data_IF_662380453555
#
_entry.id   IF_662380453555
#
_cell.length_a   1.000
_cell.length_b   1.000
_cell.length_c   1.000
_cell.angle_alpha   90.00
_cell.angle_beta   90.00
_cell.angle_gamma   90.00
#
_symmetry.space_group_name_H-M   'P 1'
#
loop_
_entity.id
_entity.type
_entity.pdbx_description
1 polymer ?
#
# COMPACT_ATOMS: atom_id res chain seq x y z
N UNK A 1 -26.86 -25.63 23.58
CA UNK A 1 -25.23 -25.13 23.21
C UNK A 1 -24.45 -25.97 23.24
N UNK A 2 -24.50 -25.85 24.60
CA UNK A 2 -22.83 -26.79 24.90
C UNK A 2 -22.59 -28.10 24.51
N UNK A 3 -24.17 -29.03 24.95
CA UNK A 3 -23.88 -30.03 23.88
C UNK A 3 -23.86 -30.27 22.83
N UNK A 4 -24.01 -29.33 21.87
CA UNK A 4 -24.34 -29.24 20.34
C UNK A 4 -22.93 -28.34 19.65
N UNK A 5 -21.71 -27.81 20.90
CA UNK A 5 -20.34 -27.56 20.17
C UNK A 5 -19.45 -28.62 20.78
N UNK A 6 -20.23 -29.43 22.06
CA UNK A 6 -19.34 -30.10 22.44
C UNK A 6 -18.25 -31.40 22.40
N UNK A 7 -18.25 -31.55 21.44
CA UNK A 7 -17.51 -32.84 20.94
C UNK A 7 -16.09 -33.07 19.46
N UNK A 8 -16.73 -31.61 18.93
CA UNK A 8 -15.65 -31.35 17.35
C UNK A 8 -14.91 -30.18 17.35
N UNK A 9 -15.42 -29.08 18.48
CA UNK A 9 -14.62 -27.98 18.37
C UNK A 9 -14.29 -27.04 19.83
N UNK A 10 -13.14 -26.77 19.46
CA UNK A 10 -12.30 -26.01 21.04
C UNK A 10 -13.25 -24.45 21.52
N UNK A 11 -14.55 -24.51 21.56
CA UNK A 11 -15.52 -23.90 21.63
C UNK A 11 -15.87 -23.80 23.65
N UNK A 12 -16.02 -22.39 24.00
CA UNK A 12 -16.19 -22.25 25.84
C UNK A 12 -17.80 -20.85 25.21
N UNK A 13 -18.53 -21.86 25.72
CA UNK A 13 -20.11 -20.88 26.62
C UNK A 13 -19.44 -19.72 27.91
N UNK A 14 -19.94 -18.87 27.40
CA UNK A 14 -19.57 -18.17 28.64
C UNK A 14 -21.01 -17.18 28.78
N UNK A 15 -21.29 -17.28 30.20
CA UNK A 15 -22.67 -16.70 31.03
C UNK A 15 -23.49 -15.03 30.61
N UNK A 16 -22.32 -14.92 29.98
CA UNK A 16 -22.02 -13.02 29.53
C UNK A 16 -21.21 -12.66 29.26
N UNK A 17 -21.39 -11.28 28.72
CA UNK A 17 -20.35 -10.79 28.06
C UNK A 17 -19.16 -10.32 28.78
N UNK A 18 -19.57 -10.07 30.47
CA UNK A 18 -17.98 -9.41 31.26
C UNK A 18 -17.61 -11.11 31.63
N UNK A 19 -17.94 -12.66 31.80
CA UNK A 19 -17.43 -13.51 31.62
C UNK A 19 -16.69 -13.77 29.74
N UNK A 20 -16.98 -13.59 29.01
CA UNK A 20 -16.73 -13.55 27.37
C UNK A 20 -15.42 -12.89 27.76
N UNK A 21 -15.49 -11.75 28.00
CA UNK A 21 -14.35 -10.78 28.12
C UNK A 21 -13.06 -11.33 28.97
N UNK A 22 -13.28 -11.69 30.16
CA UNK A 22 -12.78 -12.12 31.13
C UNK A 22 -12.25 -12.98 30.77
N UNK A 23 -12.23 -14.33 29.92
CA UNK A 23 -12.09 -15.63 29.84
C UNK A 23 -11.05 -14.73 28.21
N UNK A 24 -11.39 -14.34 27.05
CA UNK A 24 -10.52 -13.54 25.91
C UNK A 24 -9.16 -12.93 26.99
N UNK A 25 -9.24 -12.25 27.98
CA UNK A 25 -8.23 -11.61 28.69
C UNK A 25 -7.31 -12.87 29.23
N UNK A 26 -7.77 -14.08 29.90
CA UNK A 26 -7.01 -14.82 30.45
C UNK A 26 -6.54 -16.01 29.14
N UNK A 27 -7.31 -16.13 28.13
CA UNK A 27 -6.53 -16.91 26.79
C UNK A 27 -5.40 -16.08 26.35
N UNK A 28 -5.57 -14.98 26.51
CA UNK A 28 -4.38 -13.81 25.70
C UNK A 28 -3.21 -14.01 26.63
N UNK A 29 -3.44 -13.67 28.12
CA UNK A 29 -2.18 -13.71 28.70
C UNK A 29 -1.50 -15.46 28.98
N UNK A 30 -2.69 -16.22 29.17
CA UNK A 30 -1.96 -17.47 28.69
C UNK A 30 -1.02 -17.71 27.32
N UNK A 31 -1.66 -17.31 26.51
CA UNK A 31 -0.80 -17.92 25.04
C UNK A 31 0.55 -16.45 25.20
N UNK A 32 0.34 -15.23 25.48
CA UNK A 32 1.27 -14.62 25.87
C UNK A 32 2.19 -13.98 24.60
N UNK A 33 1.36 -13.91 23.35
CA UNK A 33 1.77 -13.38 21.87
C UNK A 33 2.58 -12.02 22.15
N UNK A 34 3.68 -12.06 21.30
CA UNK A 34 4.14 -10.85 20.75
C UNK A 34 3.95 -9.67 19.78
N UNK A 35 2.78 -10.19 18.94
CA UNK A 35 2.18 -9.65 18.01
C UNK A 35 0.57 -10.27 17.96
N UNK A 36 -0.12 -8.89 17.73
CA UNK A 36 -1.61 -9.19 18.08
C UNK A 36 -2.15 -9.12 16.14
N UNK A 37 -2.77 -9.60 15.68
CA UNK A 37 -2.94 -9.74 13.60
C UNK A 37 -3.92 -9.46 13.95
N UNK A 38 -4.46 -8.53 13.52
CA UNK A 38 -5.65 -8.12 12.90
C UNK A 38 -6.23 -7.02 11.76
N UNK A 39 -7.38 -7.08 11.69
CA UNK A 39 -7.69 -6.40 10.51
C UNK A 39 -8.72 -4.66 11.10
N UNK A 40 -8.23 -3.85 10.41
CA UNK A 40 -8.61 -2.33 11.51
C UNK A 40 -8.74 -2.35 12.96
N UNK A 41 -7.05 -2.96 13.37
CA UNK A 41 -6.95 -2.92 14.58
C UNK A 41 -7.70 -2.13 15.50
N UNK A 42 -7.14 -0.49 15.04
CA UNK A 42 -7.69 0.55 15.89
C UNK A 42 -9.36 0.52 16.01
N UNK A 43 -9.48 0.30 15.23
CA UNK A 43 -11.67 0.33 15.55
C UNK A 43 -11.80 -0.83 16.76
N UNK A 44 -11.41 -1.79 16.38
CA UNK A 44 -11.76 -2.99 16.56
C UNK A 44 -11.34 -3.12 18.17
N UNK A 45 -10.13 -2.46 18.43
CA UNK A 45 -9.42 -2.71 19.98
C UNK A 45 -9.85 -1.75 21.13
N UNK A 46 -10.70 -0.14 19.89
CA UNK A 46 -11.29 0.95 20.82
C UNK A 46 -12.46 0.47 21.26
N UNK A 47 -13.12 -0.57 20.09
CA UNK A 47 -14.32 -0.83 21.13
C UNK A 47 -14.65 -1.96 22.06
N UNK A 48 -12.91 -2.46 21.81
CA UNK A 48 -13.31 -3.98 23.15
C UNK A 48 -12.65 -3.27 24.36
N UNK A 49 -11.86 -1.95 24.44
CA UNK A 49 -11.57 -1.17 25.36
C UNK A 49 -12.87 -0.44 26.15
N UNK A 50 -13.78 -0.26 24.84
CA UNK A 50 -14.85 0.66 25.80
C UNK A 50 -15.86 -0.32 26.46
N UNK A 51 -16.08 -1.58 25.79
CA UNK A 51 -17.00 -2.51 26.51
C UNK A 51 -15.85 -3.13 27.69
N UNK A 52 -14.43 -3.69 27.71
CA UNK A 52 -14.18 -3.64 28.40
C UNK A 52 -14.28 -2.79 30.04
N UNK A 53 -14.73 -1.65 29.82
CA UNK A 53 -15.15 -0.46 30.64
C UNK A 53 -16.21 -0.70 31.01
N UNK A 54 -17.33 -0.90 30.03
CA UNK A 54 -18.37 -0.76 30.37
C UNK A 54 -19.22 -1.67 31.65
N UNK A 55 -18.41 -3.12 30.99
CA UNK A 55 -18.97 -4.48 31.74
C UNK A 55 -17.45 -4.19 33.01
N UNK A 56 -17.00 -3.52 33.04
CA UNK A 56 -15.95 -3.49 34.53
C UNK A 56 -15.49 -4.71 34.46
N UNK A 57 -14.49 -4.60 33.21
CA UNK A 57 -14.06 -6.51 33.55
C UNK A 57 -12.49 -6.32 33.96
N UNK A 58 -12.31 -6.84 35.54
CA UNK A 58 -11.04 -7.15 35.90
C UNK A 58 -9.84 -7.54 35.06
N UNK A 59 -8.60 -6.77 35.30
CA UNK A 59 -7.58 -7.28 35.02
C UNK A 59 -7.47 -6.83 33.20
N UNK A 60 -7.94 -5.62 32.62
CA UNK A 60 -8.08 -5.33 31.72
C UNK A 60 -6.34 -4.97 31.31
N UNK A 61 -5.50 -4.43 32.18
CA UNK A 61 -4.18 -4.47 31.39
C UNK A 61 -3.44 -5.78 30.72
N UNK A 62 -4.15 -7.12 31.10
CA UNK A 62 -3.60 -8.24 30.70
C UNK A 62 -4.24 -8.18 28.62
N UNK A 63 -4.69 -7.21 28.41
CA UNK A 63 -4.16 -6.80 27.19
C UNK A 63 -3.33 -6.19 26.46
N UNK A 64 -2.11 -5.98 27.00
CA UNK A 64 -0.56 -5.82 27.13
C UNK A 64 0.35 -6.59 28.12
N UNK A 65 0.87 -6.08 27.90
CA UNK A 65 2.08 -6.50 28.94
C UNK A 65 2.57 -6.29 30.50
N UNK A 66 2.15 -4.21 30.32
CA UNK A 66 2.20 -3.44 31.35
C UNK A 66 1.43 -3.64 32.21
N UNK A 67 1.65 -4.31 33.72
CA UNK A 67 0.45 -3.76 34.61
C UNK A 67 -0.45 -2.63 34.63
N UNK A 68 -1.32 -2.42 35.00
CA UNK A 68 -2.21 -0.94 35.39
C UNK A 68 -3.05 -0.84 36.38
N UNK A 69 -3.19 0.29 37.00
CA UNK A 69 -4.68 0.57 37.91
C UNK A 69 -5.41 1.21 37.33
N UNK A 70 -6.42 1.33 37.40
CA UNK A 70 -7.44 1.85 37.38
C UNK A 70 -8.66 1.32 35.95
N UNK A 71 -9.52 2.17 35.53
CA UNK A 71 -9.71 1.83 34.33
C UNK A 71 -9.43 2.17 32.91
N UNK A 72 -9.57 1.38 31.80
CA UNK A 72 -9.20 1.58 30.61
C UNK A 72 -9.62 3.16 30.56
N UNK A 73 -8.76 3.74 29.72
CA UNK A 73 -9.18 5.21 28.86
C UNK A 73 -9.71 5.05 28.18
N UNK A 74 -10.85 5.49 27.49
CA UNK A 74 -11.91 5.76 27.02
C UNK A 74 -12.17 7.09 26.19
N UNK A 75 -10.60 7.71 25.35
CA UNK A 75 -10.55 8.39 24.09
C UNK A 75 -10.44 7.91 23.18
N UNK A 76 -10.66 8.96 21.97
CA UNK A 76 -10.98 8.61 20.80
C UNK A 76 -9.53 8.75 20.18
N UNK A 77 -9.20 7.96 19.13
CA UNK A 77 -7.87 8.01 18.16
C UNK A 77 -6.85 6.38 18.70
N UNK A 78 -5.75 6.43 17.72
CA UNK A 78 -4.99 4.98 18.17
C UNK A 78 -4.03 5.33 19.63
N UNK A 79 -4.30 6.43 20.54
CA UNK A 79 -3.02 6.68 21.49
C UNK A 79 -3.66 5.86 22.86
N UNK A 80 -5.00 5.58 22.77
CA UNK A 80 -5.70 5.06 23.82
C UNK A 80 -5.28 3.29 23.99
N UNK A 81 -5.22 3.06 22.27
CA UNK A 81 -4.87 1.60 21.79
C UNK A 81 -3.61 1.15 21.95
N UNK A 82 -2.88 2.01 21.54
CA UNK A 82 -1.26 1.39 21.67
C UNK A 82 -0.80 1.65 23.43
N UNK A 83 -1.79 2.56 23.89
CA UNK A 83 -1.40 2.28 25.37
C UNK A 83 -1.48 1.19 26.05
N UNK A 84 -3.08 0.49 25.73
CA UNK A 84 -3.81 -0.64 26.01
C UNK A 84 -3.03 -2.16 25.90
N UNK A 85 -2.64 -1.92 24.59
CA UNK A 85 -1.53 -2.98 24.14
C UNK A 85 -0.08 -3.35 24.51
N UNK A 86 0.33 -1.96 25.11
CA UNK A 86 1.55 -1.87 25.57
C UNK A 86 2.42 -3.42 25.85
N UNK A 87 3.90 -3.19 24.98
CA UNK A 87 4.83 -4.25 24.93
C UNK A 87 3.93 -5.77 24.27
N UNK A 88 3.13 -5.35 23.52
CA UNK A 88 2.51 -6.38 22.24
C UNK A 88 2.72 -5.53 21.12
N UNK A 89 3.15 -6.18 19.83
CA UNK A 89 3.05 -5.24 18.56
C UNK A 89 1.73 -5.59 18.23
N UNK A 90 1.33 -4.30 17.50
CA UNK A 90 -0.14 -4.56 16.45
C UNK A 90 0.36 -4.65 14.99
N UNK A 91 -0.17 -5.72 14.36
CA UNK A 91 -0.30 -5.47 12.97
C UNK A 91 -1.40 -5.58 12.55
N UNK A 92 -1.91 -4.23 11.55
CA UNK A 92 -3.28 -4.00 11.10
C UNK A 92 -2.89 -4.27 9.88
N UNK A 93 -3.71 -5.22 9.40
CA UNK A 93 -3.74 -5.84 7.72
C UNK A 93 -4.15 -4.84 6.83
N UNK A 94 -5.40 -4.12 7.55
CA UNK A 94 -5.91 -3.23 6.52
C UNK A 94 -4.94 -2.12 6.36
N UNK A 95 -4.10 -1.29 7.21
CA UNK A 95 -2.93 -0.65 7.28
C UNK A 95 -1.76 -0.92 6.23
N UNK A 96 -1.16 -2.21 6.49
CA UNK A 96 -0.38 -2.67 5.49
C UNK A 96 -0.77 -3.28 4.44
N UNK A 97 -1.79 -3.30 3.70
CA UNK A 97 -2.25 -3.68 2.51
C UNK A 97 -2.49 -2.05 1.98
N UNK A 98 -2.46 -0.93 2.64
CA UNK A 98 -2.76 0.11 1.99
C UNK A 98 -1.11 0.17 1.65
N UNK A 99 -0.20 0.47 2.82
CA UNK A 99 1.02 1.12 1.87
C UNK A 99 1.55 0.38 1.30
N UNK A 100 1.42 -1.19 1.34
CA UNK A 100 2.41 -2.36 0.99
C UNK A 100 2.01 -2.62 -0.79
N UNK A 101 0.19 -2.64 -0.88
CA UNK A 101 -0.49 -2.95 -2.23
C UNK A 101 -1.06 -1.84 -2.75
N UNK A 102 -1.48 -2.22 -4.16
CA UNK A 102 -2.60 -1.30 -4.83
C UNK A 102 -3.84 -1.46 -5.07
N UNK A 103 -4.92 -1.93 -4.24
CA UNK A 103 -6.43 -2.00 -4.92
C UNK A 103 -6.90 -1.40 -5.54
N UNK A 104 -8.23 -1.37 -4.98
CA UNK A 104 -9.61 -0.41 -5.51
C UNK A 104 -10.18 -0.32 -4.15
N UNK A 105 -10.58 -0.95 -3.34
CA UNK A 105 -11.39 -1.43 -2.41
C UNK A 105 -10.31 -1.75 -1.10
N UNK A 106 -10.19 -1.59 0.00
CA UNK A 106 -9.29 -2.45 1.29
C UNK A 106 -9.94 -2.91 1.56
N UNK A 107 -11.32 -3.27 1.56
CA UNK A 107 -12.52 -3.58 2.12
C UNK A 107 -11.45 -5.55 2.97
N UNK A 108 -11.67 -6.22 3.50
CA UNK A 108 -11.28 -7.84 3.46
C UNK A 108 -11.70 -8.49 2.41
N UNK A 109 -13.02 -8.10 2.09
CA UNK A 109 -13.34 -9.36 1.12
C UNK A 109 -12.51 -9.03 -0.30
N UNK A 110 -12.37 -7.72 -0.56
CA UNK A 110 -11.49 -7.52 -1.99
C UNK A 110 -10.35 -7.90 -1.81
N UNK A 111 -9.39 -7.37 -0.48
CA UNK A 111 -8.25 -7.95 -0.16
C UNK A 111 -8.10 -9.56 0.20
N UNK A 112 -8.71 -10.14 0.68
CA UNK A 112 -8.98 -11.73 -0.03
C UNK A 112 -9.25 -12.69 -0.66
N UNK A 113 -9.71 -11.68 -2.02
CA UNK A 113 -9.55 -12.61 -3.27
C UNK A 113 -8.77 -11.98 -3.87
N UNK A 114 -8.04 -10.58 -3.86
CA UNK A 114 -7.21 -9.74 -4.86
C UNK A 114 -5.53 -11.01 -3.98
N UNK A 115 -5.05 -11.07 -3.26
CA UNK A 115 -4.23 -11.21 -2.57
C UNK A 115 -3.90 -12.88 -2.17
N UNK A 116 -5.12 -13.28 -1.45
CA UNK A 116 -5.43 -15.18 -1.49
C UNK A 116 -6.04 -15.89 -2.31
N UNK A 117 -6.43 -15.17 -3.52
CA UNK A 117 -7.69 -15.87 -4.32
C UNK A 117 -8.20 -16.65 -3.64
N UNK A 118 -8.72 -16.11 -2.51
CA UNK A 118 -9.99 -17.14 -1.86
C UNK A 118 -11.12 -15.84 -1.18
N UNK A 119 -12.10 -16.04 -2.30
CA UNK A 119 -13.19 -15.17 -1.74
C UNK A 119 -13.46 -15.38 -0.35
N UNK A 120 -14.20 -14.39 0.61
CA UNK A 120 -14.94 -14.44 1.99
C UNK A 120 -15.77 -15.30 2.46
N UNK A 121 -16.08 -15.97 2.90
CA UNK A 121 -17.23 -16.65 3.12
C UNK A 121 -18.23 -15.69 3.76
N UNK A 122 -19.43 -15.39 3.27
CA UNK A 122 -20.70 -14.73 3.63
C UNK A 122 -19.87 -12.95 3.45
N UNK A 123 -21.03 -12.46 3.86
CA UNK A 123 -21.16 -10.63 3.86
C UNK A 123 -21.16 -10.16 5.82
N UNK A 124 -20.86 -9.22 5.52
CA UNK A 124 -20.91 -8.71 7.20
C UNK A 124 -22.60 -8.30 7.43
N UNK A 125 -22.56 -9.34 8.71
CA UNK A 125 -24.05 -9.72 9.62
C UNK A 125 -24.68 -7.95 9.59
N UNK A 126 -25.97 -7.88 9.56
CA UNK A 126 -26.43 -7.05 10.07
C UNK A 126 -27.19 -7.30 11.69
N UNK A 127 -27.26 -6.14 12.61
CA UNK A 127 -27.76 -6.04 13.41
C UNK A 127 -29.15 -7.22 13.75
N UNK A 128 -29.82 -7.22 12.85
CA UNK A 128 -31.07 -7.82 13.05
C UNK A 128 -31.04 -9.49 12.19
N UNK A 129 -30.32 -9.92 11.69
CA UNK A 129 -29.72 -11.06 11.64
C UNK A 129 -28.84 -11.62 12.91
N UNK A 130 -28.18 -11.08 13.56
CA UNK A 130 -27.47 -11.61 14.71
C UNK A 130 -28.47 -11.88 15.37
N UNK A 131 -29.54 -10.69 15.74
CA UNK A 131 -30.26 -10.73 16.93
C UNK A 131 -31.54 -12.28 16.60
N UNK A 132 -31.42 -12.54 15.09
CA UNK A 132 -32.53 -13.79 14.23
C UNK A 132 -31.34 -15.03 14.98
N UNK A 133 -30.19 -14.51 14.62
CA UNK A 133 -29.37 -15.99 15.16
C UNK A 133 -29.21 -16.43 16.32
N UNK A 134 -29.45 -15.78 17.05
CA UNK A 134 -29.62 -15.90 18.62
C UNK A 134 -31.55 -16.00 19.24
N UNK A 135 -32.16 -15.81 18.24
CA UNK A 135 -33.82 -16.09 18.57
C UNK A 135 -34.05 -17.10 17.89
N UNK A 136 -33.64 -17.56 17.12
CA UNK A 136 -34.01 -18.57 16.20
C UNK A 136 -33.84 -19.99 17.06
N UNK A 137 -33.94 -20.32 18.07
CA UNK A 137 -33.87 -21.54 18.82
C UNK A 137 -33.28 -22.62 18.36
N UNK A 138 -32.53 -22.86 17.35
CA UNK A 138 -31.27 -23.50 16.86
C UNK A 138 -29.93 -23.18 17.28
N UNK A 139 -29.24 -24.08 17.62
CA UNK A 139 -27.76 -23.53 17.83
C UNK A 139 -26.52 -23.50 16.68
N UNK A 140 -27.54 -23.76 15.56
CA UNK A 140 -26.90 -23.57 13.95
C UNK A 140 -26.64 -22.25 13.80
N UNK A 141 -27.16 -20.97 13.94
CA UNK A 141 -27.34 -20.25 14.00
C UNK A 141 -26.04 -19.36 14.49
N UNK A 142 -26.26 -19.41 15.46
CA UNK A 142 -24.94 -19.13 16.54
C UNK A 142 -23.50 -19.63 16.10
N UNK A 143 -23.30 -21.15 15.68
CA UNK A 143 -22.45 -21.79 15.24
C UNK A 143 -22.23 -21.29 13.61
N UNK A 144 -22.69 -20.47 12.92
CA UNK A 144 -22.24 -19.67 11.89
C UNK A 144 -21.92 -18.78 12.27
N UNK A 145 -22.15 -17.90 13.52
CA UNK A 145 -21.60 -16.63 13.90
C UNK A 145 -20.47 -16.74 14.16
N UNK A 146 -19.91 -18.11 14.69
CA UNK A 146 -18.49 -18.27 15.53
C UNK A 146 -17.41 -18.77 14.33
N UNK A 147 -18.21 -19.47 13.65
CA UNK A 147 -17.42 -20.18 12.25
C UNK A 147 -16.72 -18.79 11.16
N UNK A 148 -18.07 -17.88 10.99
CA UNK A 148 -17.67 -16.82 10.19
C UNK A 148 -16.48 -15.76 10.91
N UNK A 149 -16.21 -15.58 12.47
CA UNK A 149 -15.66 -15.16 13.05
C UNK A 149 -14.21 -15.18 13.14
N UNK A 150 -13.92 -16.99 12.96
CA UNK A 150 -12.81 -17.53 13.23
C UNK A 150 -12.29 -17.55 11.49
N UNK A 151 -13.04 -17.37 10.36
CA UNK A 151 -12.89 -17.54 8.88
C UNK A 151 -12.14 -16.19 8.86
N UNK A 152 -12.43 -15.41 9.29
CA UNK A 152 -12.42 -13.73 9.29
C UNK A 152 -10.48 -13.71 9.98
N UNK A 153 -10.54 -14.05 11.05
CA UNK A 153 -9.38 -14.16 11.44
C UNK A 153 -8.43 -15.24 11.17
N UNK A 154 -8.48 -16.46 10.74
CA UNK A 154 -7.73 -17.09 9.55
C UNK A 154 -7.54 -16.19 8.13
N UNK A 155 -8.27 -15.32 7.50
CA UNK A 155 -8.10 -14.85 6.66
C UNK A 155 -7.13 -13.38 7.04
N UNK A 156 -7.66 -12.67 8.16
CA UNK A 156 -6.53 -11.81 8.94
C UNK A 156 -5.08 -12.46 8.74
N UNK A 157 -5.18 -13.65 9.38
CA UNK A 157 -3.23 -14.24 9.12
C UNK A 157 -2.68 -14.27 8.22
N UNK A 158 -3.27 -15.16 7.67
CA UNK A 158 -2.89 -15.35 5.86
C UNK A 158 -2.40 -14.27 5.07
N UNK A 159 -2.98 -12.82 5.18
CA UNK A 159 -2.96 -11.52 4.79
C UNK A 159 -2.04 -11.36 4.89
N UNK A 160 -1.62 -11.23 6.62
CA UNK A 160 -0.31 -11.02 6.81
C UNK A 160 1.11 -11.71 6.69
N UNK A 161 0.74 -12.39 6.36
CA UNK A 161 1.88 -13.55 5.60
C UNK A 161 2.13 -13.75 3.94
N UNK A 162 0.89 -13.13 3.71
CA UNK A 162 0.99 -12.81 1.99
C UNK A 162 1.44 -11.53 1.66
N UNK A 163 0.99 -10.52 2.67
CA UNK A 163 1.44 -9.10 2.86
C UNK A 163 3.04 -9.09 2.97
N UNK A 164 3.81 -10.15 4.08
CA UNK A 164 5.14 -10.03 4.20
C UNK A 164 5.10 -8.88 5.61
N UNK A 165 4.26 -8.48 5.97
CA UNK A 165 3.98 -7.25 6.57
C UNK A 165 4.75 -7.35 8.14
N UNK A 166 5.53 -8.77 8.58
CA UNK A 166 6.16 -8.63 9.36
C UNK A 166 7.61 -8.50 9.60
N UNK A 167 7.85 -9.34 8.65
CA UNK A 167 9.39 -9.23 7.75
C UNK A 167 9.81 -7.37 7.31
N UNK A 168 8.76 -6.66 6.94
CA UNK A 168 8.99 -5.82 6.13
C UNK A 168 9.02 -4.78 6.96
N UNK A 169 7.83 -4.86 8.21
CA UNK A 169 7.92 -3.88 9.18
C UNK A 169 8.67 -3.74 10.06
N UNK A 170 9.44 -5.14 10.50
CA UNK A 170 10.68 -5.07 11.13
C UNK A 170 12.33 -3.90 10.58
N UNK A 171 11.57 -3.75 9.13
CA UNK A 171 12.56 -3.58 7.95
C UNK A 171 12.74 -1.76 8.21
N UNK A 172 11.39 -1.45 8.42
CA UNK A 172 10.37 -0.13 7.78
C UNK A 172 10.72 0.94 8.84
N UNK A 173 10.32 0.75 10.11
CA UNK A 173 10.28 1.23 11.15
C UNK A 173 11.35 3.00 11.70
N UNK A 174 12.11 3.02 11.00
CA UNK A 174 13.32 3.66 10.76
C UNK A 174 12.96 5.47 10.10
N UNK A 175 11.64 5.65 9.54
CA UNK A 175 11.27 6.94 8.53
C UNK A 175 9.88 7.37 8.61
N UNK A 176 9.71 8.77 8.50
CA UNK A 176 8.84 9.56 8.05
C UNK A 176 9.28 10.20 6.81
N UNK A 177 8.39 11.06 5.73
CA UNK A 177 8.65 12.00 4.57
C UNK A 177 8.49 13.27 4.32
N UNK A 178 8.88 14.16 3.17
CA UNK A 178 8.83 15.38 3.65
C UNK A 178 8.73 16.22 1.85
N UNK A 179 8.75 17.74 2.56
CA UNK A 179 8.66 19.11 1.17
C UNK A 179 9.90 19.75 1.14
N UNK A 180 10.33 19.67 -0.26
CA UNK A 180 11.02 20.80 -1.05
C UNK A 180 11.31 20.14 -2.15
N UNK A 181 11.93 21.12 -3.05
CA UNK A 181 11.90 21.03 -4.80
C UNK A 181 12.45 19.69 -4.88
N UNK A 182 12.16 18.51 -5.69
CA UNK A 182 12.30 17.40 -5.50
C UNK A 182 12.91 17.56 -7.18
N UNK A 183 13.21 16.05 -7.95
CA UNK A 183 14.36 16.00 -9.10
C UNK A 183 13.90 16.47 -10.44
N UNK A 184 14.57 16.52 -11.03
CA UNK A 184 14.50 17.10 -12.28
C UNK A 184 13.72 15.98 -13.18
N UNK A 185 12.68 16.41 -13.96
CA UNK A 185 11.43 15.90 -14.39
C UNK A 185 11.55 16.62 -16.15
N UNK A 186 12.29 15.73 -17.31
CA UNK A 186 12.77 16.53 -18.80
C UNK A 186 11.19 15.90 -18.99
N UNK A 187 10.61 16.99 -20.50
CA UNK A 187 9.78 16.94 -21.22
C UNK A 187 9.87 15.56 -21.81
N UNK A 188 8.87 14.78 -21.88
CA UNK A 188 9.03 14.11 -22.70
C UNK A 188 8.73 14.47 -24.25
N UNK A 189 9.52 13.71 -25.58
CA UNK A 189 8.94 13.62 -26.67
C UNK A 189 7.69 12.79 -26.72
N UNK A 190 6.81 13.64 -26.77
CA UNK A 190 5.53 12.70 -27.08
C UNK A 190 5.20 11.73 -28.23
N UNK A 191 4.70 11.09 -28.34
CA UNK A 191 4.58 10.05 -29.48
C UNK A 191 4.27 8.31 -29.11
N UNK A 192 3.92 7.88 -29.90
CA UNK A 192 4.51 6.31 -30.23
C UNK A 192 5.56 6.24 -30.86
N UNK A 193 6.64 5.36 -30.20
CA UNK A 193 8.18 4.68 -30.77
C UNK A 193 7.70 3.43 -30.91
N UNK A 194 7.93 2.96 -32.14
CA UNK A 194 7.84 1.53 -32.96
C UNK A 194 9.63 1.37 -32.60
N UNK A 195 10.22 1.46 -32.13
CA UNK A 195 11.95 1.14 -32.30
C UNK A 195 11.98 0.97 -30.58
N UNK A 196 13.02 0.01 -30.50
CA UNK A 196 13.38 -0.44 -29.16
C UNK A 196 13.60 1.06 -28.38
N UNK A 197 13.19 1.03 -27.33
CA UNK A 197 13.68 2.44 -26.61
C UNK A 197 14.85 1.68 -25.27
N UNK A 198 15.65 2.41 -24.89
CA UNK A 198 16.28 2.38 -23.74
C UNK A 198 16.30 2.84 -22.42
N UNK A 199 15.96 2.25 -21.63
CA UNK A 199 16.03 3.07 -20.17
C UNK A 199 16.87 3.07 -19.19
N UNK A 200 17.40 4.08 -19.11
CA UNK A 200 18.69 4.02 -18.24
C UNK A 200 18.53 4.71 -16.64
N UNK A 201 18.90 3.84 -16.02
CA UNK A 201 18.59 4.45 -13.97
C UNK A 201 19.43 4.32 -13.27
N UNK A 202 20.04 5.06 -12.41
CA UNK A 202 20.92 4.91 -11.71
C UNK A 202 19.94 4.47 -10.24
N UNK A 203 21.29 3.65 -10.05
CA UNK A 203 21.44 2.69 -8.72
C UNK A 203 21.51 3.32 -7.22
N UNK A 204 19.75 4.16 -6.73
CA UNK A 204 20.30 4.42 -5.83
C UNK A 204 20.56 6.13 -5.84
N UNK A 205 19.95 6.88 -7.01
CA UNK A 205 20.93 7.85 -7.24
C UNK A 205 20.85 9.04 -5.72
N UNK A 206 20.33 9.66 -4.85
CA UNK A 206 20.32 10.15 -3.74
C UNK A 206 21.27 9.98 -2.88
N UNK A 207 21.27 8.36 -2.20
CA UNK A 207 22.19 7.71 -1.63
C UNK A 207 23.78 7.62 -2.20
N UNK A 208 23.70 7.97 -3.47
CA UNK A 208 25.09 8.08 -3.87
C UNK A 208 25.54 9.10 -4.18
N UNK A 209 24.53 10.29 -4.24
CA UNK A 209 25.00 12.02 -3.93
C UNK A 209 25.87 12.45 -3.09
N UNK A 210 25.04 11.75 -2.13
CA UNK A 210 25.14 11.74 -0.44
C UNK A 210 26.70 11.18 -0.03
N UNK A 211 27.01 9.85 -0.67
CA UNK A 211 28.57 9.43 -0.76
C UNK A 211 29.21 10.04 -1.45
N UNK A 212 28.88 10.07 -2.63
CA UNK A 212 30.08 10.82 -3.77
C UNK A 212 30.46 12.26 -3.30
N UNK A 213 29.45 13.54 -2.46
CA UNK A 213 30.37 14.56 -2.40
C UNK A 213 29.87 14.41 -0.64
N UNK A 214 29.91 13.64 -0.12
CA UNK A 214 30.09 13.14 1.01
C UNK A 214 29.59 14.58 2.38
N UNK A 215 27.98 14.18 1.82
CA UNK A 215 27.37 14.75 2.33
C UNK A 215 26.97 14.96 4.21
N UNK A 216 26.87 15.38 4.80
CA UNK A 216 26.57 15.12 6.32
C UNK A 216 26.45 15.85 7.24
N UNK A 217 25.72 16.22 8.23
CA UNK A 217 25.41 17.47 8.79
C UNK A 217 26.82 17.78 9.65
N UNK A 218 28.08 17.01 9.86
CA UNK A 218 29.19 17.30 10.04
C UNK A 218 30.05 18.44 8.89
N UNK A 219 29.51 17.69 8.02
CA UNK A 219 30.74 18.29 6.41
C UNK A 219 30.15 19.51 6.02
N UNK A 220 28.74 20.06 6.56
CA UNK A 220 28.31 20.99 6.01
C UNK A 220 28.43 22.30 6.98
N UNK A 221 28.73 22.09 8.03
CA UNK A 221 29.23 23.30 9.02
C UNK A 221 30.39 24.07 8.50
N UNK A 222 31.37 23.14 8.16
CA UNK A 222 32.40 23.19 7.44
C UNK A 222 32.68 24.32 5.92
N UNK A 223 31.31 24.10 5.40
CA UNK A 223 30.92 24.99 4.19
C UNK A 223 30.69 26.34 3.95
N UNK A 224 31.28 27.16 5.32
CA UNK A 224 30.87 28.65 5.45
C UNK A 224 31.36 29.30 4.14
N UNK A 225 30.84 29.62 3.16
CA UNK A 225 31.07 31.14 2.91
C UNK A 225 32.48 31.27 1.85
N UNK A 226 33.31 30.97 1.43
CA UNK A 226 34.30 30.83 1.00
C UNK A 226 34.45 29.94 -0.13
N UNK A 227 34.33 30.78 -1.47
CA UNK A 227 35.18 30.29 -3.13
C UNK A 227 36.00 29.22 -3.39
N UNK A 228 35.76 28.48 -4.36
CA UNK A 228 36.53 27.78 -4.84
C UNK A 228 37.99 26.49 -4.27
N UNK A 229 36.96 25.14 -4.57
CA UNK A 229 38.10 24.43 -4.98
C UNK A 229 38.61 23.54 -3.63
N UNK A 230 38.07 22.06 -3.38
CA UNK A 230 38.97 21.21 -2.64
C UNK A 230 37.71 21.10 -1.51
N UNK A 231 37.59 19.93 -1.33
CA UNK A 231 36.46 19.44 -0.03
C UNK A 231 38.01 18.70 1.04
N UNK A 232 37.57 19.41 2.43
CA UNK A 232 38.59 18.44 3.14
C UNK A 232 38.39 17.37 3.19
N UNK A 233 39.25 16.83 3.02
CA UNK A 233 39.28 15.25 3.81
C UNK A 233 39.37 14.90 5.07
N UNK A 234 38.24 14.39 5.69
CA UNK A 234 37.90 14.59 6.90
C UNK A 234 37.57 12.58 7.56
N UNK A 235 37.72 12.60 8.74
CA UNK A 235 37.73 10.67 8.72
C UNK A 235 36.38 10.11 8.47
N UNK A 236 35.07 10.79 8.85
CA UNK A 236 34.12 9.52 8.25
C UNK A 236 33.42 10.07 7.43
N UNK A 237 33.34 8.70 6.33
CA UNK A 237 32.83 9.06 5.13
C UNK A 237 30.67 8.97 6.31
N UNK A 238 29.82 9.48 5.35
CA UNK A 238 28.71 8.65 5.62
C UNK A 238 28.03 7.82 5.67
N UNK A 239 28.72 6.86 6.66
CA UNK A 239 28.96 5.78 6.90
C UNK A 239 27.82 5.05 7.14
N UNK A 240 26.64 5.22 7.65
CA UNK A 240 25.69 4.71 7.95
C UNK A 240 24.41 4.66 6.31
N UNK A 241 25.07 5.51 5.40
CA UNK A 241 24.16 5.62 4.08
C UNK A 241 25.01 4.62 3.30
N UNK A 242 26.70 4.35 3.31
CA UNK A 242 27.64 3.70 2.92
C UNK A 242 27.41 2.35 3.16
N UNK A 243 27.60 2.10 4.57
CA UNK A 243 27.14 0.64 4.81
C UNK A 243 25.38 0.46 4.15
N UNK A 244 24.49 0.82 4.35
CA UNK A 244 23.34 0.53 3.99
C UNK A 244 23.18 -0.23 2.03
N UNK A 245 24.55 0.78 1.13
CA UNK A 245 24.17 0.63 0.10
C UNK A 245 24.71 -0.40 -0.36
N UNK A 246 26.11 -0.43 0.59
CA UNK A 246 27.10 -1.75 0.24
C UNK A 246 26.44 -3.20 0.90
N UNK A 247 25.66 -3.05 2.18
CA UNK A 247 25.34 -4.39 2.73
C UNK A 247 24.15 -4.71 1.20
N UNK A 248 23.57 -3.83 0.42
CA UNK A 248 22.33 -3.98 -0.43
C UNK A 248 23.20 -4.44 -1.43
N UNK A 249 24.28 -3.81 -2.11
CA UNK A 249 25.10 -4.34 -3.07
C UNK A 249 25.69 -6.08 -2.75
N UNK A 250 26.01 -6.49 -1.40
CA UNK A 250 26.06 -7.49 -1.39
C UNK A 250 25.29 -8.57 -1.79
N UNK A 251 23.87 -8.21 -0.39
CA UNK A 251 22.75 -8.88 -1.04
C UNK A 251 22.55 -9.39 -2.12
N UNK A 252 22.73 -8.10 -3.26
CA UNK A 252 22.45 -8.12 -4.37
C UNK A 252 22.92 -9.08 -5.58
N UNK A 253 24.38 -9.46 -4.82
CA UNK A 253 25.44 -10.24 -5.61
C UNK A 253 24.95 -11.52 -5.38
N UNK A 254 24.95 -12.03 -4.05
CA UNK A 254 24.31 -13.06 -3.26
C UNK A 254 23.00 -13.34 -4.44
N UNK A 255 21.81 -12.79 -4.20
CA UNK A 255 20.88 -13.10 -5.47
C UNK A 255 20.90 -13.58 -6.55
N UNK A 256 22.42 -13.15 -6.98
CA UNK A 256 22.83 -13.47 -8.56
C UNK A 256 23.26 -15.21 -8.42
N UNK A 257 23.19 -16.36 -7.64
CA UNK A 257 23.71 -17.30 -7.59
C UNK A 257 22.88 -18.24 -7.85
N UNK A 258 23.00 -19.07 -9.02
CA UNK A 258 21.87 -19.89 -9.32
C UNK A 258 21.18 -20.97 -8.70
N UNK A 259 22.31 -21.29 -7.74
CA UNK A 259 21.86 -22.34 -6.82
C UNK A 259 21.23 -22.01 -5.79
N UNK A 260 19.97 -20.68 -5.40
CA UNK A 260 19.67 -20.05 -4.18
C UNK A 260 18.29 -21.09 -4.28
N UNK A 261 17.54 -21.68 -2.84
CA UNK A 261 16.54 -21.98 -2.81
C UNK A 261 15.69 -21.07 -2.88
N UNK A 262 14.23 -20.92 -3.24
CA UNK A 262 12.99 -20.26 -4.15
C UNK A 262 12.88 -19.32 -2.55
N UNK A 263 12.74 -20.17 -1.27
CA UNK A 263 12.36 -19.29 -0.04
C UNK A 263 13.80 -17.97 0.50
N UNK A 264 14.99 -18.57 0.08
CA UNK A 264 16.45 -18.04 0.80
C UNK A 264 16.42 -16.54 -0.66
N UNK A 265 15.57 -16.78 -1.86
CA UNK A 265 15.61 -15.61 -2.71
C UNK A 265 14.42 -14.86 -2.40
N UNK A 266 13.26 -15.10 -2.20
CA UNK A 266 12.59 -14.60 -1.64
C UNK A 266 12.78 -13.76 -0.41
N UNK A 267 13.32 -14.05 0.58
CA UNK A 267 14.19 -13.36 1.99
C UNK A 267 15.02 -12.51 1.45
N UNK A 268 15.83 -13.00 0.28
CA UNK A 268 17.01 -12.03 -0.13
C UNK A 268 16.89 -10.86 -0.97
N UNK A 269 15.54 -10.48 -1.55
CA UNK A 269 14.77 -10.14 -2.40
C UNK A 269 14.45 -8.98 -1.26
N UNK A 270 13.11 -9.45 -0.40
CA UNK A 270 12.57 -8.74 0.65
C UNK A 270 13.88 -7.53 1.42
N UNK A 271 14.83 -8.45 2.07
CA UNK A 271 16.36 -7.90 2.81
C UNK A 271 16.59 -6.71 1.53
N UNK A 272 16.73 -6.84 0.54
CA UNK A 272 17.40 -5.79 -0.55
C UNK A 272 17.00 -5.12 -1.38
N UNK A 273 14.92 -4.58 -1.09
CA UNK A 273 13.59 -3.94 -0.94
C UNK A 273 14.07 -3.07 -0.16
N UNK A 274 14.04 -3.40 0.99
CA UNK A 274 13.96 -2.45 2.42
C UNK A 274 15.34 -1.64 2.94
N UNK A 275 16.93 -2.36 2.32
CA UNK A 275 17.87 -1.39 2.69
C UNK A 275 17.72 -0.47 1.30
N UNK A 276 16.80 -0.63 0.45
CA UNK A 276 16.77 0.25 -0.82
C UNK A 276 16.08 1.13 -0.16
N UNK A 277 14.61 0.93 0.47
CA UNK A 277 13.71 1.77 0.76
C UNK A 277 14.23 2.65 1.60
N UNK A 278 14.93 1.78 3.21
CA UNK A 278 15.54 2.79 3.93
C UNK A 278 16.61 3.83 3.73
N UNK A 279 17.40 3.27 2.52
CA UNK A 279 18.36 4.29 2.01
C UNK A 279 18.00 5.33 1.64
N UNK A 280 16.53 5.20 0.41
CA UNK A 280 16.00 6.41 -0.07
C UNK A 280 14.99 7.35 0.92
N UNK A 281 14.74 6.66 2.20
CA UNK A 281 13.75 6.99 3.41
C UNK A 281 14.80 8.48 4.33
N UNK A 282 16.20 7.57 4.17
CA UNK A 282 17.03 8.87 4.83
C UNK A 282 17.19 9.64 4.38
N UNK A 283 17.04 10.16 3.11
CA UNK A 283 17.46 11.14 2.16
C UNK A 283 15.69 11.65 2.42
N UNK A 284 14.63 11.28 2.78
CA UNK A 284 13.54 12.14 2.89
C UNK A 284 13.64 12.28 4.55
N UNK A 285 13.34 11.93 5.54
CA UNK A 285 14.32 12.17 7.11
C UNK A 285 14.75 13.91 6.99
N UNK A 286 16.11 14.00 5.89
CA UNK A 286 16.86 15.02 5.93
C UNK A 286 15.45 16.57 5.33
N UNK A 287 14.74 15.87 4.75
CA UNK A 287 13.61 17.05 4.25
C UNK A 287 12.32 17.66 5.34
N UNK A 288 12.23 16.23 5.98
CA UNK A 288 10.95 16.09 7.03
C UNK A 288 10.92 17.75 7.89
N UNK A 289 10.03 18.29 8.09
CA UNK A 289 10.05 19.34 8.94
C UNK A 289 10.17 18.78 10.66
N UNK A 290 9.13 17.51 10.48
CA UNK A 290 9.22 17.14 12.26
C UNK A 290 9.85 16.12 12.25
N UNK A 291 11.13 15.70 11.60
CA UNK A 291 12.14 14.84 11.82
C UNK A 291 13.00 15.67 12.70
N UNK A 292 13.32 14.84 13.97
CA UNK A 292 13.97 15.20 14.82
C UNK A 292 15.75 15.42 14.20
N UNK A 293 16.26 15.22 12.77
CA UNK A 293 17.41 15.05 11.87
C UNK A 293 16.75 15.95 10.90
N UNK A 294 16.01 17.14 10.78
CA UNK A 294 15.55 17.70 9.49
C UNK A 294 16.59 19.24 9.42
N UNK A 295 17.28 18.71 7.86
CA UNK A 295 18.11 19.15 7.19
C UNK A 295 17.81 19.65 6.01
N UNK A 296 17.42 20.55 5.73
CA UNK A 296 16.41 21.23 4.36
C UNK A 296 17.86 21.75 3.79
N UNK A 297 19.08 22.17 3.90
CA UNK A 297 19.91 22.21 3.13
C UNK A 297 20.78 21.28 2.87
N UNK A 298 20.88 20.30 3.01
CA UNK A 298 21.36 19.01 2.57
C UNK A 298 20.60 18.37 1.74
N UNK A 299 18.86 18.64 2.27
CA UNK A 299 18.51 17.47 1.46
C UNK A 299 18.49 18.67 -0.04
N UNK A 300 18.00 19.87 -0.27
CA UNK A 300 18.31 20.76 -1.08
C UNK A 300 19.23 20.65 -2.00
N UNK A 301 20.50 20.21 -1.66
CA UNK A 301 21.94 20.32 -1.87
C UNK A 301 22.02 18.93 -2.86
N UNK A 302 21.73 17.79 -2.12
CA UNK A 302 21.42 16.50 -2.80
C UNK A 302 20.48 16.51 -4.06
N UNK A 303 19.43 17.00 -3.94
CA UNK A 303 18.34 17.28 -4.95
C UNK A 303 18.75 18.27 -6.39
N UNK A 304 20.23 19.05 -5.99
CA UNK A 304 20.76 20.26 -6.61
C UNK A 304 21.61 19.71 -7.55
N UNK A 305 21.97 18.78 -7.14
CA UNK A 305 23.45 17.83 -7.01
C UNK A 305 22.86 17.01 -8.78
N UNK A 306 21.71 16.33 -8.11
CA UNK A 306 20.98 15.18 -8.97
C UNK A 306 20.21 15.77 -9.82
N UNK A 307 19.83 17.38 -9.92
CA UNK A 307 19.39 17.54 -11.40
C UNK A 307 21.14 18.08 -12.32
N UNK A 308 21.88 18.73 -11.62
CA UNK A 308 22.80 19.13 -12.28
C UNK A 308 23.44 17.52 -13.36
N UNK A 309 23.71 16.30 -12.38
CA UNK A 309 24.31 15.54 -12.60
C UNK A 309 23.50 14.50 -13.80
N UNK A 310 21.90 14.55 -13.70
CA UNK A 310 20.78 14.07 -14.59
C UNK A 310 21.14 15.05 -16.16
N UNK A 311 21.76 16.10 -15.97
CA UNK A 311 21.93 16.71 -17.03
C UNK A 311 23.25 16.88 -18.17
N UNK A 312 23.90 15.80 -17.42
CA UNK A 312 25.53 15.41 -17.91
C UNK A 312 25.25 14.23 -18.45
N UNK A 313 25.91 13.68 -19.96
CA UNK A 313 25.83 12.85 -20.59
C UNK A 313 26.67 12.03 -20.43
N UNK A 314 27.76 11.72 -19.58
CA UNK A 314 29.23 11.06 -19.47
C UNK A 314 29.08 10.43 -18.06
N UNK A 315 28.34 10.39 -17.29
CA UNK A 315 28.35 10.12 -15.97
C UNK A 315 28.84 9.02 -14.98
N UNK A 316 29.09 8.00 -15.80
CA UNK A 316 29.62 6.82 -14.94
C UNK A 316 31.41 7.26 -15.57
N UNK A 317 31.53 8.07 -16.53
CA UNK A 317 33.25 8.44 -16.44
C UNK A 317 33.64 9.53 -15.40
N UNK A 318 32.75 10.33 -15.09
CA UNK A 318 33.10 11.26 -14.41
C UNK A 318 33.10 11.26 -12.63
N UNK A 319 32.25 10.15 -12.46
CA UNK A 319 31.94 9.95 -10.78
C UNK A 319 32.25 8.14 -10.56
N UNK A 320 32.71 8.05 -9.26
CA UNK A 320 33.32 6.76 -8.62
C UNK A 320 32.08 6.27 -8.00
N UNK A 321 31.09 6.87 -7.47
CA UNK A 321 29.83 5.78 -7.10
C UNK A 321 28.52 5.94 -7.40
N UNK A 322 28.26 7.12 -8.74
CA UNK A 322 27.50 6.86 -9.27
C UNK A 322 27.37 6.00 -10.74
N UNK A 323 26.49 4.78 -10.80
CA UNK A 323 26.73 4.53 -11.74
C UNK A 323 25.37 4.51 -12.31
N UNK A 324 24.92 4.57 -13.76
CA UNK A 324 23.86 4.21 -14.56
C UNK A 324 24.02 3.05 -15.17
N UNK A 325 23.09 2.08 -15.22
CA UNK A 325 22.70 0.94 -15.89
C UNK A 325 21.23 0.90 -16.47
N UNK A 326 21.32 -0.02 -17.07
CA UNK A 326 20.03 -0.66 -18.12
C UNK A 326 19.03 -0.93 -16.99
N UNK A 327 18.34 -0.02 -17.13
CA UNK A 327 16.90 -0.68 -16.54
C UNK A 327 15.71 -1.62 -16.94
N UNK A 328 15.29 -1.28 -18.15
CA UNK A 328 14.80 -1.99 -18.98
C UNK A 328 14.78 -1.12 -20.81
N UNK A 329 14.30 -1.90 -21.56
CA UNK A 329 14.23 -2.29 -23.01
C UNK A 329 12.49 -2.54 -23.03
N UNK A 330 12.26 -1.42 -23.96
CA UNK A 330 10.76 -1.18 -24.23
C UNK A 330 10.67 -1.29 -25.74
N UNK A 331 9.73 -1.60 -26.42
CA UNK A 331 8.95 -1.60 -27.35
C UNK A 331 7.95 -2.34 -27.68
N UNK A 332 6.90 -1.92 -28.22
CA UNK A 332 6.27 -0.21 -29.01
C UNK A 332 6.58 0.70 -27.43
N UNK A 333 6.41 2.04 -27.52
CA UNK A 333 6.31 2.62 -26.34
C UNK A 333 5.38 3.77 -26.96
N UNK A 334 3.94 4.08 -25.77
CA UNK A 334 3.19 5.33 -26.21
C UNK A 334 3.98 6.38 -24.80
N UNK A 335 4.58 7.44 -25.13
CA UNK A 335 4.73 8.42 -24.19
C UNK A 335 4.11 9.47 -24.23
N UNK A 336 3.03 9.71 -23.55
CA UNK A 336 1.76 10.91 -23.39
C UNK A 336 2.53 12.63 -22.68
N UNK A 337 2.89 11.80 -21.50
CA UNK A 337 3.09 13.65 -20.61
C UNK A 337 4.45 12.69 -19.53
N UNK A 338 4.48 13.58 -19.10
CA UNK A 338 5.65 14.12 -17.27
C UNK A 338 4.85 12.43 -16.87
N UNK A 339 5.80 11.63 -16.76
CA UNK A 339 5.52 10.53 -15.44
C UNK A 339 4.26 9.36 -15.93
N UNK A 340 3.66 9.98 -17.63
CA UNK A 340 2.36 9.15 -17.98
C UNK A 340 2.77 8.29 -19.28
N UNK A 341 3.13 7.09 -19.55
CA UNK A 341 3.53 6.28 -20.87
C UNK A 341 2.75 4.91 -20.62
N UNK A 342 2.96 4.41 -21.36
CA UNK A 342 2.33 3.11 -21.59
C UNK A 342 3.57 2.08 -22.39
N UNK A 343 4.05 1.10 -22.49
CA UNK A 343 4.79 -0.05 -23.49
C UNK A 343 5.12 -1.12 -23.01
N UNK A 344 5.71 -1.95 -24.14
CA UNK A 344 6.12 -3.32 -23.91
C UNK A 344 7.25 -3.83 -23.51
N UNK A 345 7.48 -3.77 -21.83
CA UNK A 345 8.82 -3.88 -22.00
C UNK A 345 9.28 -5.83 -22.30
N UNK A 346 10.39 -5.67 -22.58
CA UNK A 346 11.07 -6.60 -23.42
C UNK A 346 12.03 -7.31 -23.06
N UNK A 347 11.96 -8.91 -22.36
CA UNK A 347 12.85 -9.53 -22.29
C UNK A 347 13.61 -10.73 -23.04
N UNK A 348 14.82 -10.67 -23.12
CA UNK A 348 15.03 -12.04 -23.58
C UNK A 348 15.51 -13.26 -22.67
N UNK A 349 14.82 -14.16 -23.29
CA UNK A 349 14.74 -15.76 -22.82
C UNK A 349 16.44 -15.97 -23.22
N UNK A 350 16.61 -17.66 -22.53
CA UNK A 350 18.19 -18.09 -22.41
C UNK A 350 17.99 -18.64 -24.16
N UNK A 351 16.86 -19.10 -24.42
CA UNK A 351 17.20 -19.05 -26.15
C UNK A 351 16.72 -18.51 -27.03
N UNK A 352 17.08 -17.00 -26.72
CA UNK A 352 17.11 -15.97 -27.70
C UNK A 352 15.77 -15.35 -27.68
N UNK A 353 14.80 -15.84 -27.62
CA UNK A 353 13.37 -15.55 -28.26
C UNK A 353 12.79 -14.47 -27.15
N UNK A 354 11.95 -13.04 -27.59
CA UNK A 354 12.16 -12.47 -26.60
C UNK A 354 10.51 -11.92 -26.64
N UNK A 355 10.51 -11.65 -24.95
CA UNK A 355 9.22 -11.57 -24.42
C UNK A 355 8.65 -10.29 -24.45
N UNK A 356 7.37 -10.13 -24.52
CA UNK A 356 6.78 -8.88 -24.35
C UNK A 356 5.80 -8.54 -23.16
N UNK A 357 6.10 -7.97 -22.20
CA UNK A 357 4.86 -7.42 -21.04
C UNK A 357 4.69 -6.00 -20.86
N UNK A 358 3.17 -5.40 -20.57
CA UNK A 358 2.23 -4.61 -20.59
C UNK A 358 3.16 -4.00 -19.24
N UNK A 359 3.37 -2.75 -19.37
CA UNK A 359 4.02 -1.56 -18.29
C UNK A 359 2.94 -0.45 -18.76
N UNK A 360 2.29 -0.45 -17.91
CA UNK A 360 1.25 1.12 -17.82
C UNK A 360 2.13 2.06 -16.26
N UNK A 361 2.52 3.49 -16.40
CA UNK A 361 2.72 4.30 -15.68
C UNK A 361 1.68 5.87 -15.75
N UNK A 362 1.05 6.04 -14.88
CA UNK A 362 0.72 7.11 -14.68
C UNK A 362 -0.89 7.49 -15.13
N UNK A 363 -1.40 6.39 -16.42
CA UNK A 363 -2.12 6.75 -17.73
C UNK A 363 -3.62 6.28 -16.25
N UNK A 364 -4.79 7.08 -16.48
CA UNK A 364 -5.93 6.99 -16.20
C UNK A 364 -6.20 5.62 -16.22
N UNK A 365 -5.85 4.85 -17.06
CA UNK A 365 -6.53 3.15 -17.27
C UNK A 365 -6.24 2.49 -15.55
N UNK A 366 -4.93 3.14 -14.92
CA UNK A 366 -5.23 2.43 -13.43
C UNK A 366 -5.50 2.74 -12.45
N UNK A 367 -6.37 3.88 -12.90
CA UNK A 367 -6.59 5.16 -11.62
C UNK A 367 -8.02 4.31 -11.04
N UNK A 368 -8.48 4.58 -10.25
CA UNK A 368 -9.69 4.21 -9.31
C UNK A 368 -10.73 4.93 -9.48
N UNK A 369 -10.59 5.95 -9.76
CA UNK A 369 -11.44 7.33 -10.01
C UNK A 369 -11.98 7.32 -11.29
N UNK A 370 -12.21 6.41 -12.18
CA UNK A 370 -12.92 6.18 -13.50
C UNK A 370 -13.16 5.16 -13.44
N UNK A 371 -14.71 4.87 -14.16
CA UNK A 371 -15.23 3.68 -14.17
C UNK A 371 -14.83 2.91 -14.89
N UNK A 372 -15.14 1.62 -14.30
CA UNK A 372 -14.63 0.16 -15.03
C UNK A 372 -14.82 -0.09 -16.54
N UNK A 373 -15.56 0.26 -17.28
CA UNK A 373 -16.10 0.42 -18.46
C UNK A 373 -15.11 1.51 -19.04
N UNK A 374 -14.59 2.70 -18.67
CA UNK A 374 -13.72 3.79 -19.27
C UNK A 374 -11.89 3.09 -19.28
N UNK A 375 -11.64 2.54 -18.34
CA UNK A 375 -10.75 1.55 -17.80
C UNK A 375 -10.49 0.90 -18.48
N UNK A 376 -11.25 -0.18 -19.08
CA UNK A 376 -11.29 -1.76 -19.32
C UNK A 376 -11.33 -1.31 -21.28
N UNK A 377 -12.42 -0.34 -20.94
CA UNK A 377 -12.37 0.06 -22.97
C UNK A 377 -10.26 0.91 -23.01
N UNK A 378 -10.40 1.63 -22.22
CA UNK A 378 -8.75 2.39 -22.50
C UNK A 378 -7.86 1.46 -22.55
N UNK A 379 -8.02 0.54 -22.00
CA UNK A 379 -7.25 -0.87 -21.76
C UNK A 379 -6.62 -1.78 -22.84
N UNK A 380 -8.06 -1.85 -23.73
CA UNK A 380 -8.36 -2.70 -24.97
C UNK A 380 -7.52 -2.20 -26.16
N UNK A 381 -7.93 -0.45 -26.18
CA UNK A 381 -7.45 0.45 -27.16
C UNK A 381 -5.89 0.70 -26.99
N UNK A 382 -5.69 0.46 -25.33
CA UNK A 382 -3.98 0.37 -25.42
C UNK A 382 -3.20 -0.64 -26.18
N UNK A 383 -3.84 -1.54 -25.76
CA UNK A 383 -3.73 -3.15 -26.37
C UNK A 383 -3.05 -2.96 -27.84
N UNK A 384 -4.48 -3.13 -28.40
CA UNK A 384 -4.24 -2.33 -29.80
C UNK A 384 -3.36 -1.64 -30.50
N UNK A 385 -2.91 -0.45 -29.58
CA UNK A 385 -1.96 0.60 -29.64
C UNK A 385 -0.12 0.12 -29.77
N UNK A 386 -0.77 -1.29 -28.78
CA UNK A 386 1.27 -1.24 -28.50
C UNK A 386 0.97 -2.82 -29.24
N UNK A 387 0.03 -3.59 -30.63
CA UNK A 387 0.31 -4.68 -30.97
C UNK A 387 0.77 -4.37 -32.22
N UNK A 388 1.46 -3.01 -32.69
CA UNK A 388 2.14 -2.46 -33.41
C UNK A 388 1.77 -3.08 -35.07
N UNK A 389 0.31 -3.12 -35.16
CA UNK A 389 -0.20 -3.35 -36.66
C UNK A 389 -0.18 -1.81 -37.71
N UNK A 390 -0.62 -1.95 -38.96
CA UNK A 390 -1.06 -1.00 -39.71
C UNK A 390 -1.84 -0.08 -39.20
N UNK A 391 -1.52 1.35 -39.42
CA UNK A 391 -2.24 2.55 -38.70
C UNK A 391 -4.02 2.40 -39.23
N UNK A 392 -4.11 1.72 -40.47
CA UNK A 392 -5.76 1.74 -40.88
C UNK A 392 -6.24 0.66 -40.37
N UNK A 393 -5.61 -0.61 -40.04
CA UNK A 393 -6.47 -1.78 -39.37
C UNK A 393 -6.49 -1.46 -37.95
N UNK A 394 -5.30 -0.68 -37.46
CA UNK A 394 -5.78 -0.35 -36.02
C UNK A 394 -6.79 0.93 -35.56
N UNK A 395 -7.04 2.00 -36.41
CA UNK A 395 -8.08 2.86 -36.24
C UNK A 395 -9.33 2.34 -37.06
N UNK A 396 -9.83 1.54 -37.28
CA UNK A 396 -10.87 0.58 -37.30
C UNK A 396 -11.16 -0.04 -36.25
N UNK A 397 -10.19 -1.28 -35.66
CA UNK A 397 -10.26 -1.70 -34.67
C UNK A 397 -10.58 -1.25 -33.60
N UNK A 398 -10.51 0.48 -33.34
CA UNK A 398 -10.54 1.40 -32.21
C UNK A 398 -11.78 1.44 -32.03
N UNK A 399 -12.50 2.27 -33.82
CA UNK A 399 -13.23 2.53 -34.06
C UNK A 399 -14.61 0.98 -33.69
N UNK A 400 -14.59 0.25 -34.52
CA UNK A 400 -15.05 -0.72 -33.86
C UNK A 400 -15.31 -0.92 -32.10
N UNK A 401 -14.62 -0.70 -31.78
CA UNK A 401 -14.63 -0.98 -29.94
C UNK A 401 -15.40 0.35 -29.69
N UNK A 402 -15.01 1.43 -29.91
CA UNK A 402 -16.05 2.57 -29.38
C UNK A 402 -17.31 2.43 -29.53
N UNK A 403 -17.55 2.03 -30.76
CA UNK A 403 -19.36 2.26 -31.43
C UNK A 403 -20.18 0.81 -30.47
N UNK A 404 -19.36 0.18 -30.53
CA UNK A 404 -19.93 -0.98 -29.73
C UNK A 404 -20.25 -0.96 -28.12
N UNK A 405 -19.14 -0.25 -27.62
CA UNK A 405 -18.81 0.19 -26.23
C UNK A 405 -20.48 1.41 -26.14
N UNK A 406 -20.71 2.42 -27.10
CA UNK A 406 -21.44 3.51 -26.96
C UNK A 406 -22.84 2.77 -27.48
N UNK A 407 -22.89 1.90 -28.40
CA UNK A 407 -24.35 0.67 -28.82
C UNK A 407 -24.68 0.32 -27.21
N UNK A 408 -23.93 -0.54 -26.62
CA UNK A 408 -24.15 -1.02 -25.30
C UNK A 408 -24.47 -0.10 -24.47
N UNK A 409 -24.34 0.62 -24.65
CA UNK A 409 -24.47 2.01 -23.34
C UNK A 409 -25.70 2.44 -23.87
N UNK A 410 -26.20 2.71 -24.69
CA UNK A 410 -27.29 3.07 -25.19
C UNK A 410 -28.69 2.44 -25.06
N UNK A 411 -28.47 1.16 -25.41
CA UNK A 411 -29.35 0.16 -25.30
C UNK A 411 -29.48 -1.02 -23.94
N UNK A 412 -28.80 -0.28 -22.97
CA UNK A 412 -28.70 -0.89 -21.72
C UNK A 412 -28.18 -2.16 -21.49
N UNK A 413 -27.28 -2.51 -22.25
CA UNK A 413 -26.60 -3.68 -22.36
C UNK A 413 -25.38 -3.65 -21.29
N UNK A 414 -24.77 -2.73 -21.23
CA UNK A 414 -23.88 -2.21 -19.86
C UNK A 414 -24.28 -2.54 -18.25
N UNK A 415 -23.81 -3.95 -17.53
CA UNK A 415 -23.39 -4.09 -16.82
C UNK A 415 -23.53 -2.99 -15.92
N UNK A 416 -24.05 -2.50 -14.94
CA UNK A 416 -24.58 -0.98 -13.22
C UNK A 416 -23.04 -1.30 -12.78
N UNK A 417 -22.16 -2.67 -12.27
CA UNK A 417 -20.90 -2.55 -12.04
C UNK A 417 -19.92 -2.21 -12.81
N UNK A 418 -20.25 -2.09 -14.56
CA UNK A 418 -19.23 -1.36 -15.54
C UNK A 418 -19.10 -0.30 -15.00
N UNK A 419 -20.38 0.26 -15.11
CA UNK A 419 -20.30 2.12 -14.69
C UNK A 419 -19.49 2.54 -13.31
N UNK A 420 -19.36 1.35 -12.17
CA UNK A 420 -18.90 2.02 -10.79
C UNK A 420 -17.64 2.64 -10.86
N UNK A 421 -17.47 3.95 -9.89
CA UNK A 421 -16.44 4.76 -9.98
C UNK A 421 -15.55 4.92 -8.39
N UNK A 422 -14.76 4.65 -7.80
CA UNK A 422 -13.96 4.34 -6.65
C UNK A 422 -13.05 5.56 -6.07
N UNK A 423 -13.98 6.12 -5.31
CA UNK A 423 -13.17 7.51 -4.88
C UNK A 423 -13.04 7.52 -2.82
N UNK A 424 -11.50 7.68 -2.66
CA UNK A 424 -11.09 7.54 -1.35
C UNK A 424 -11.78 8.82 -0.76
N UNK A 425 -12.30 8.65 0.73
CA UNK A 425 -12.37 9.86 1.34
C UNK A 425 -11.19 10.24 1.85
N UNK A 426 -11.06 11.35 1.91
CA UNK A 426 -9.70 12.35 2.85
C UNK A 426 -9.87 12.89 3.98
N UNK A 427 -10.96 12.77 3.96
CA UNK A 427 -11.58 13.54 5.58
C UNK A 427 -13.34 12.94 5.71
N UNK A 428 -13.41 12.23 7.10
CA UNK A 428 -15.12 12.38 7.40
C UNK A 428 -15.97 12.98 6.16
N UNK A 429 -16.96 12.40 6.16
CA UNK A 429 -17.64 12.69 4.98
C UNK A 429 -18.74 14.08 4.95
N UNK A 430 -18.44 14.06 6.82
CA UNK A 430 -19.20 15.39 7.59
C UNK A 430 -18.51 16.28 7.33
N UNK A 431 -17.02 16.29 7.47
CA UNK A 431 -15.93 17.12 7.63
C UNK A 431 -15.84 17.77 6.02
N UNK A 432 -16.30 17.53 5.47
CA UNK A 432 -16.22 18.15 3.64
C UNK A 432 -16.60 19.52 3.77
N UNK A 433 -16.17 20.50 3.31
CA UNK A 433 -16.95 21.97 3.14
C UNK A 433 -17.08 22.42 1.40
N UNK A 434 -17.99 22.37 0.67
CA UNK A 434 -18.62 22.29 -0.27
C UNK A 434 -19.06 21.33 -0.76
N UNK A 435 -20.42 20.79 -1.24
CA UNK A 435 -21.32 20.08 -1.76
C UNK A 435 -20.99 19.73 -2.77
N UNK A 436 -19.86 19.34 -3.46
CA UNK A 436 -19.76 19.28 -5.17
C UNK A 436 -19.21 17.81 -5.45
N UNK A 437 -18.45 17.60 -4.39
CA UNK A 437 -17.88 15.87 -4.44
C UNK A 437 -18.28 14.84 -4.54
N UNK A 438 -18.92 14.19 -5.67
CA UNK A 438 -19.67 13.23 -5.96
C UNK A 438 -19.43 11.90 -4.66
N UNK A 439 -18.19 11.58 -4.67
CA UNK A 439 -18.28 10.48 -3.62
C UNK A 439 -18.72 10.47 -2.28
N UNK A 440 -18.61 12.07 -2.03
CA UNK A 440 -18.96 12.17 -0.42
C UNK A 440 -20.68 12.42 -0.46
N UNK A 441 -21.44 13.08 -1.34
CA UNK A 441 -22.51 13.10 -1.66
C UNK A 441 -23.17 11.66 -1.72
N UNK A 442 -22.38 10.97 -2.56
CA UNK A 442 -23.46 9.24 -2.21
C UNK A 442 -22.99 8.59 -0.55
N UNK A 443 -21.48 8.43 -0.46
CA UNK A 443 -21.65 8.60 0.89
C UNK A 443 -22.82 9.31 2.31
N UNK A 444 -23.19 9.86 2.17
CA UNK A 444 -23.91 11.27 2.76
C UNK A 444 -24.99 10.20 3.03
N UNK A 445 -25.21 9.51 1.58
CA UNK A 445 -26.76 9.44 1.02
C UNK A 445 -27.00 7.52 0.89
N UNK A 446 -26.07 6.89 1.61
CA UNK A 446 -25.90 5.78 1.74
C UNK A 446 -27.02 4.99 2.65
N UNK A 447 -28.23 4.47 1.79
CA UNK A 447 -29.24 3.79 1.94
C UNK A 447 -28.86 2.39 2.45
N UNK A 448 -27.89 2.01 2.71
CA UNK A 448 -27.59 0.44 3.21
C UNK A 448 -26.96 0.70 5.25
N UNK A 449 -26.85 1.85 5.29
CA UNK A 449 -27.02 2.11 6.80
C UNK A 449 -25.30 1.97 7.23
N UNK A 450 -24.32 1.80 6.21
CA UNK A 450 -22.64 1.52 5.97
C UNK A 450 -22.49 3.19 6.95
N UNK A 451 -21.55 3.57 7.51
CA UNK A 451 -21.34 4.60 7.98
C UNK A 451 -19.52 4.43 7.72
N UNK A 452 -19.46 5.47 6.75
CA UNK A 452 -17.97 6.04 5.68
C UNK A 452 -17.20 6.47 7.09
N UNK A 453 -15.98 6.34 7.18
CA UNK A 453 -14.83 7.23 7.84
C UNK A 453 -13.70 8.04 7.10
N UNK A 454 -12.78 8.53 7.33
CA UNK A 454 -11.98 8.90 6.51
C UNK A 454 -10.94 7.70 6.45
N UNK A 455 -10.57 7.67 4.87
CA UNK A 455 -9.56 6.99 4.18
C UNK A 455 -10.52 5.55 3.84
N UNK A 456 -12.00 5.51 4.13
CA UNK A 456 -12.68 4.63 3.54
C UNK A 456 -12.60 4.82 1.56
N UNK A 457 -13.14 3.59 0.65
CA UNK A 457 -13.19 4.28 -0.59
C UNK A 457 -14.85 4.09 -1.12
N UNK A 458 -15.34 5.15 -1.81
CA UNK A 458 -16.73 4.71 -1.95
C UNK A 458 -17.19 4.86 -3.50
N UNK A 459 -17.81 3.90 -3.38
CA UNK A 459 -17.76 2.99 -5.20
C UNK A 459 -19.25 4.20 -5.03
N UNK A 460 -19.55 4.38 -5.73
CA UNK A 460 -21.01 5.16 -6.40
C UNK A 460 -21.09 5.04 -7.81
N UNK A 461 -22.14 5.47 -8.36
CA UNK A 461 -22.88 5.47 -9.47
C UNK A 461 -23.05 6.85 -9.91
N UNK A 462 -23.26 7.73 -11.05
CA UNK A 462 -23.79 8.86 -10.98
C UNK A 462 -24.96 8.87 -11.96
N UNK A 463 -26.28 9.16 -11.28
CA UNK A 463 -27.83 9.43 -12.02
C UNK A 463 -28.08 10.58 -12.42
N UNK A 464 -28.94 10.53 -13.61
CA UNK A 464 -29.57 11.81 -14.28
C UNK A 464 -30.35 12.28 -12.95
N UNK A 465 -30.52 13.62 -12.43
CA UNK A 465 -31.76 13.73 -11.52
C UNK A 465 -31.07 13.78 -10.00
N UNK A 466 -31.20 12.31 -9.53
CA UNK A 466 -30.79 12.40 -8.08
C UNK A 466 -29.17 12.42 -7.95
N UNK A 467 -28.47 12.74 -8.35
CA UNK A 467 -27.16 12.46 -8.19
C UNK A 467 -26.63 11.60 -8.14
N UNK A 468 -25.12 11.76 -7.57
CA UNK A 468 -24.48 10.28 -7.16
C UNK A 468 -25.23 9.18 -5.51
N UNK A 469 -25.36 8.01 -6.69
CA UNK A 469 -25.41 6.98 -5.59
C UNK A 469 -24.84 5.92 -5.11
N UNK A 470 -24.26 5.61 -4.21
CA UNK A 470 -23.78 4.29 -3.62
C UNK A 470 -24.11 2.93 -4.33
N UNK A 471 -22.88 2.35 -5.12
CA UNK A 471 -23.00 0.93 -6.11
C UNK A 471 -23.46 0.25 -5.60
#
# INVERSE_FOLDING_TARGET
LTELLGSRDNASLEAGERALLGRLLGLLHQADPDVLVGFDCGASLAWLLHRLAACRVPHWHKLGRLRRNGPPQRAPGLGPVRHAVAGRLLLDCLKSAKELVKGRSYDLDELSESLLKRRRAGRDWSAAEVREAFSGGRAEGVRRLVESALNDSALCLNLAHELQALPLSLQITQINKAEYTGGLVLEPKRGLHDKFILLLDFNSLYPSIIQEFNLCFTTLQHRGLESGDRLPELPDRAAVIGKLVETRRAVKSLLKDPKLRDEQRVQLDIRQKALKLTANSLYGCLGFQQSRFAAKPIAALVTSKGRDILAQTKVNKLYRLLELEIDGVYRPMLLCRKKKYAALTVTKGANGELTYQREVKGLEIVRRDWSRIATGTASRVLDLILANKPRETLQAEIREILIGVADGLKNNRVPMEQLSIAKMLTKAPEEYRGGHDEHVAAALRDSTGRRYKKGDTVEYLVAAGDGPVTS
#
